data_IF_426287943806
#
_entry.id   IF_426287943806
#
_cell.length_a   1.000
_cell.length_b   1.000
_cell.length_c   1.000
_cell.angle_alpha   90.00
_cell.angle_beta   90.00
_cell.angle_gamma   90.00
#
_symmetry.space_group_name_H-M   'P 1'
#
loop_
_entity.id
_entity.type
_entity.pdbx_description
1 polymer ?
#
# COMPACT_ATOMS: atom_id res chain seq x y z
N UNK A 1 26.98 -12.13 -4.25
CA UNK A 1 26.41 -11.12 -4.12
C UNK A 1 24.67 -11.21 -3.94
N UNK A 2 24.16 -10.50 -3.44
CA UNK A 2 22.66 -10.61 -3.27
C UNK A 2 22.39 -9.28 -3.63
N UNK A 3 21.26 -8.92 -5.14
CA UNK A 3 21.14 -7.74 -5.68
C UNK A 3 19.60 -7.66 -4.96
N UNK A 4 19.33 -6.71 -3.97
CA UNK A 4 17.92 -6.29 -3.36
C UNK A 4 16.93 -5.43 -4.06
N UNK A 5 16.03 -5.42 -4.41
CA UNK A 5 15.21 -4.53 -5.55
C UNK A 5 14.16 -4.59 -4.64
N UNK A 6 13.29 -2.90 -4.34
CA UNK A 6 12.52 -2.75 -3.77
C UNK A 6 11.66 -1.35 -3.78
N UNK A 7 12.26 -0.47 -5.07
CA UNK A 7 11.16 0.09 -5.67
C UNK A 7 10.63 -0.12 -6.61
N UNK A 8 9.49 0.53 -6.56
CA UNK A 8 8.27 0.81 -7.86
C UNK A 8 9.08 0.37 -9.45
N UNK A 9 9.75 1.42 -9.94
CA UNK A 9 10.50 1.37 -10.80
C UNK A 9 11.06 -0.18 -11.67
N UNK A 10 11.38 -1.01 -10.41
CA UNK A 10 11.98 -2.14 -10.84
C UNK A 10 11.12 -3.26 -10.83
N UNK A 11 9.74 -2.94 -10.49
CA UNK A 11 8.47 -3.94 -10.94
C UNK A 11 8.72 -4.04 -11.94
N UNK A 12 8.53 -3.02 -12.99
CA UNK A 12 8.09 -3.03 -14.68
C UNK A 12 9.80 -3.72 -15.03
N UNK A 13 10.92 -3.81 -14.37
CA UNK A 13 12.24 -3.91 -15.27
C UNK A 13 12.56 -5.64 -14.68
N UNK A 14 12.19 -6.63 -14.45
CA UNK A 14 12.09 -7.65 -13.33
C UNK A 14 13.23 -7.89 -14.25
N UNK A 15 12.70 -8.89 -15.44
CA UNK A 15 13.72 -9.23 -16.54
C UNK A 15 15.31 -8.37 -17.20
N UNK A 16 15.59 -6.92 -17.07
CA UNK A 16 16.37 -6.17 -16.97
C UNK A 16 17.43 -6.96 -15.52
N UNK A 17 16.45 -6.37 -14.82
CA UNK A 17 17.59 -6.58 -13.46
C UNK A 17 18.07 -8.11 -13.36
N UNK A 18 17.41 -9.15 -14.00
CA UNK A 18 17.66 -10.26 -14.28
C UNK A 18 19.18 -10.60 -14.62
N UNK A 19 19.12 -10.14 -15.85
CA UNK A 19 19.89 -10.09 -16.44
C UNK A 19 21.08 -9.33 -16.16
N UNK A 20 21.02 -8.15 -15.36
CA UNK A 20 22.52 -7.33 -14.88
C UNK A 20 22.82 -8.33 -13.84
N UNK A 21 22.00 -9.28 -13.47
CA UNK A 21 22.66 -10.30 -12.01
C UNK A 21 23.13 -11.32 -12.86
N UNK A 22 22.66 -12.08 -13.63
CA UNK A 22 23.16 -12.86 -13.58
C UNK A 22 24.78 -12.67 -14.66
N UNK A 23 24.77 -11.30 -15.60
CA UNK A 23 26.45 -10.69 -15.70
C UNK A 23 27.00 -10.58 -14.37
N UNK A 24 26.79 -10.11 -13.69
CA UNK A 24 27.83 -9.96 -11.97
C UNK A 24 27.52 -11.39 -11.31
N UNK A 25 26.75 -12.25 -11.54
CA UNK A 25 27.20 -13.47 -10.48
C UNK A 25 26.19 -12.72 -9.43
N UNK A 26 25.18 -12.69 -9.40
CA UNK A 26 24.39 -12.31 -7.90
C UNK A 26 22.89 -12.83 -8.03
N UNK A 27 22.36 -13.03 -6.89
CA UNK A 27 21.18 -13.59 -7.07
C UNK A 27 20.03 -12.38 -6.95
N UNK A 28 19.17 -12.53 -7.83
CA UNK A 28 18.36 -11.09 -7.61
C UNK A 28 16.94 -11.34 -6.72
N UNK A 29 16.49 -10.59 -5.82
CA UNK A 29 15.49 -10.97 -4.50
C UNK A 29 14.43 -9.41 -4.94
N UNK A 30 13.39 -10.15 -4.76
CA UNK A 30 12.48 -9.26 -4.99
C UNK A 30 11.60 -8.89 -3.80
N UNK A 31 11.26 -8.33 -2.84
CA UNK A 31 10.02 -7.78 -2.18
C UNK A 31 8.85 -7.32 -2.82
N UNK A 32 7.82 -8.43 -3.11
CA UNK A 32 6.69 -7.68 -3.63
C UNK A 32 5.45 -7.49 -2.28
N UNK A 33 6.51 -7.10 -0.90
CA UNK A 33 5.48 -7.37 0.22
C UNK A 33 4.11 -6.33 -0.18
N UNK A 34 4.18 -5.05 -0.48
CA UNK A 34 3.06 -4.06 -0.50
C UNK A 34 2.15 -4.50 -1.56
N UNK A 35 2.38 -5.11 -3.11
CA UNK A 35 1.59 -5.04 -4.30
C UNK A 35 1.86 -6.27 -4.37
N UNK A 36 1.97 -7.57 -3.42
CA UNK A 36 1.61 -9.09 -3.77
C UNK A 36 -0.11 -9.44 -4.14
N UNK A 37 -1.03 -8.27 -3.87
CA UNK A 37 -2.12 -8.62 -4.10
C UNK A 37 -2.77 -8.16 -5.35
N UNK A 38 -1.56 -7.21 -6.19
CA UNK A 38 -1.91 -6.65 -7.50
C UNK A 38 -1.20 -7.89 -8.39
N UNK A 39 0.14 -8.59 -7.98
CA UNK A 39 0.11 -9.27 -8.57
C UNK A 39 -0.88 -10.93 -8.66
N UNK A 40 -0.72 -11.17 -8.06
CA UNK A 40 -2.18 -12.26 -7.65
C UNK A 40 -3.42 -12.37 -8.47
N UNK A 41 -4.01 -10.40 -8.73
CA UNK A 41 -4.60 -9.96 -9.58
C UNK A 41 -4.90 -10.30 -10.76
N UNK A 42 -3.47 -10.09 -11.20
CA UNK A 42 -2.74 -10.27 -12.65
C UNK A 42 -3.00 -8.51 -12.98
N UNK A 43 -2.59 -7.30 -12.16
CA UNK A 43 -3.11 -5.99 -12.47
C UNK A 43 -1.76 -5.42 -11.84
N UNK A 44 -0.47 -6.30 -12.10
CA UNK A 44 0.67 -6.06 -11.79
C UNK A 44 1.85 -6.96 -12.24
N UNK A 45 3.14 -6.85 -12.72
CA UNK A 45 3.78 -7.20 -13.21
C UNK A 45 4.02 -8.35 -12.17
N UNK A 46 4.69 -9.77 -12.50
CA UNK A 46 4.38 -10.58 -11.82
C UNK A 46 6.29 -11.17 -11.78
N UNK A 47 7.09 -10.92 -10.31
CA UNK A 47 8.18 -11.28 -10.17
C UNK A 47 8.95 -12.41 -10.43
N UNK A 48 8.09 -13.46 -9.76
CA UNK A 48 8.34 -14.73 -9.94
C UNK A 48 9.02 -15.63 -10.97
N UNK A 49 9.27 -15.46 -12.38
CA UNK A 49 9.59 -15.44 -13.17
C UNK A 49 10.70 -15.19 -13.37
N UNK A 50 11.25 -14.40 -12.87
CA UNK A 50 12.49 -13.41 -12.87
C UNK A 50 13.64 -13.26 -12.00
N UNK A 51 12.70 -13.58 -10.68
CA UNK A 51 13.86 -13.31 -9.10
C UNK A 51 13.99 -14.57 -8.82
N UNK A 52 15.66 -15.32 -8.47
CA UNK A 52 16.03 -16.04 -7.87
C UNK A 52 15.07 -16.16 -6.59
N UNK A 53 14.48 -15.45 -5.83
CA UNK A 53 13.86 -15.25 -4.88
C UNK A 53 12.98 -14.14 -4.61
N UNK A 54 11.99 -14.21 -4.17
CA UNK A 54 10.41 -13.27 -3.98
C UNK A 54 10.02 -13.84 -2.50
N UNK A 55 10.21 -12.56 -1.87
CA UNK A 55 9.67 -12.63 -0.56
C UNK A 55 8.49 -11.72 -0.54
N UNK A 56 6.81 -11.77 0.34
CA UNK A 56 5.84 -11.20 0.89
C UNK A 56 5.39 -10.82 1.81
N UNK A 57 4.69 -10.39 2.30
CA UNK A 57 3.89 -10.46 3.94
C UNK A 57 2.46 -10.85 2.89
N UNK A 58 1.50 -11.20 3.99
CA UNK A 58 0.03 -11.71 3.70
C UNK A 58 -0.83 -10.78 4.01
N UNK A 59 -0.40 -9.70 4.89
CA UNK A 59 -1.40 -8.62 5.67
C UNK A 59 -1.36 -7.28 5.48
N UNK A 60 -0.69 -7.25 3.91
CA UNK A 60 -1.00 -5.78 2.98
C UNK A 60 -2.28 -6.53 2.30
N UNK A 61 -1.72 -5.73 0.40
CA UNK A 61 -2.80 -6.06 -0.55
C UNK A 61 -3.61 -6.92 -0.51
N UNK A 62 -2.53 -8.15 -0.26
CA UNK A 62 -3.76 -9.62 0.17
C UNK A 62 -4.19 -10.37 0.85
N UNK A 63 -4.49 -9.02 2.16
CA UNK A 63 -5.43 -8.59 3.04
C UNK A 63 -5.17 -9.95 3.96
N UNK A 64 -4.60 -10.96 3.92
CA UNK A 64 -4.87 -11.96 5.25
C UNK A 64 -4.01 -12.00 6.60
N UNK A 65 -3.43 -12.74 7.43
CA UNK A 65 -3.12 -12.93 8.70
C UNK A 65 -1.41 -12.19 8.57
N UNK A 66 -1.47 -11.38 9.68
CA UNK A 66 0.24 -10.89 9.98
C UNK A 66 1.02 -12.02 9.96
N UNK A 67 1.83 -12.22 8.65
CA UNK A 67 2.61 -13.64 8.27
C UNK A 67 3.54 -13.05 6.88
N UNK A 68 4.77 -13.97 6.90
CA UNK A 68 5.49 -13.96 5.72
C UNK A 68 5.07 -15.16 4.78
N UNK A 69 5.71 -15.13 3.70
CA UNK A 69 6.10 -16.25 2.75
C UNK A 69 7.14 -16.09 1.51
N UNK A 70 8.00 -16.80 1.75
CA UNK A 70 9.02 -16.74 0.33
C UNK A 70 8.97 -17.80 -0.53
N UNK A 71 9.30 -17.13 -1.93
CA UNK A 71 8.78 -18.47 -2.86
C UNK A 71 10.15 -18.21 -3.79
N UNK A 72 10.22 -19.21 -4.36
CA UNK A 72 11.41 -19.99 -5.44
C UNK A 72 11.00 -20.61 -6.54
N UNK A 73 11.56 -20.64 -7.45
CA UNK A 73 11.94 -21.71 -8.70
C UNK A 73 12.64 -22.69 -8.59
N UNK A 74 13.91 -22.39 -7.82
CA UNK A 74 15.09 -22.76 -8.09
C UNK A 74 14.86 -23.94 -6.45
N UNK A 75 15.30 -25.50 -6.83
CA UNK A 75 15.20 -26.64 -5.85
C UNK A 75 16.44 -26.16 -5.11
N UNK A 76 16.96 -25.84 -5.33
CA UNK A 76 18.33 -25.92 -4.04
C UNK A 76 18.36 -24.77 -3.17
N UNK A 77 18.09 -23.33 -3.65
CA UNK A 77 17.42 -22.85 -2.42
C UNK A 77 16.17 -22.55 -2.08
N UNK A 78 15.66 -23.34 -2.46
CA UNK A 78 14.26 -24.09 -1.50
C UNK A 78 14.53 -24.74 -0.22
N UNK A 79 15.80 -25.87 -0.92
CA UNK A 79 16.46 -26.37 0.72
C UNK A 79 16.64 -25.48 1.76
N UNK A 80 17.90 -24.33 1.16
CA UNK A 80 18.13 -23.82 1.64
C UNK A 80 17.50 -22.73 2.62
N UNK A 81 16.55 -22.31 2.02
CA UNK A 81 15.39 -20.93 2.47
C UNK A 81 14.98 -21.80 3.75
N UNK A 82 14.43 -23.11 3.37
CA UNK A 82 13.36 -23.88 4.85
C UNK A 82 14.07 -24.28 5.29
N UNK A 83 15.62 -24.44 5.63
CA UNK A 83 16.33 -24.60 6.37
C UNK A 83 16.97 -23.52 7.33
N UNK A 84 16.83 -22.19 6.88
CA UNK A 84 17.15 -21.02 7.21
C UNK A 84 16.35 -20.37 7.98
N UNK A 85 14.79 -20.99 7.83
CA UNK A 85 13.72 -20.62 8.03
C UNK A 85 13.30 -21.34 9.46
N UNK A 86 13.36 -22.75 9.28
CA UNK A 86 13.48 -23.59 10.12
C UNK A 86 15.06 -24.75 10.31
N UNK A 87 15.31 -25.23 11.06
CA UNK A 87 14.90 -24.09 12.47
C UNK A 87 16.23 -22.98 12.55
N UNK A 88 16.82 -23.00 11.36
CA UNK A 88 17.69 -21.81 11.47
C UNK A 88 17.04 -20.06 12.59
N UNK A 89 16.03 -19.69 12.01
CA UNK A 89 15.58 -18.61 12.74
C UNK A 89 14.49 -18.69 13.23
N UNK A 90 13.58 -19.74 13.00
CA UNK A 90 11.73 -19.84 13.85
C UNK A 90 12.08 -21.09 14.52
N UNK A 91 11.11 -21.07 15.00
CA UNK A 91 10.59 -22.82 15.85
C UNK A 91 9.39 -23.39 14.95
N UNK A 92 8.57 -23.97 15.72
CA UNK A 92 7.24 -24.04 15.74
C UNK A 92 6.18 -23.24 15.26
N UNK A 93 5.39 -23.34 14.22
CA UNK A 93 4.90 -22.78 13.22
C UNK A 93 3.31 -22.36 14.41
N UNK A 94 2.56 -21.57 13.99
CA UNK A 94 1.20 -20.91 14.13
C UNK A 94 0.19 -21.30 13.46
N UNK A 95 -0.04 -23.03 13.68
CA UNK A 95 -1.13 -23.30 12.61
C UNK A 95 -2.40 -22.49 12.05
N UNK A 96 -2.65 -21.58 13.28
CA UNK A 96 -4.00 -21.24 12.68
C UNK A 96 -3.66 -20.02 11.87
N UNK A 97 -2.27 -19.43 12.21
CA UNK A 97 -1.72 -18.26 10.80
C UNK A 97 -1.31 -18.99 9.56
N UNK A 98 -0.69 -20.35 9.63
CA UNK A 98 -1.13 -21.37 8.42
C UNK A 98 -2.26 -21.42 7.70
N UNK A 99 -3.65 -21.81 8.37
CA UNK A 99 -4.40 -21.80 8.11
C UNK A 99 -5.49 -20.86 7.19
N UNK A 100 -5.38 -19.60 8.22
CA UNK A 100 -5.48 -18.05 8.01
C UNK A 100 -4.79 -17.82 5.75
N UNK A 101 -3.61 -18.02 6.37
CA UNK A 101 -2.59 -18.03 4.83
C UNK A 101 -3.36 -18.45 3.78
N UNK A 102 -3.52 -20.11 4.17
CA UNK A 102 -4.37 -20.54 3.32
C UNK A 102 -5.84 -20.58 2.75
N UNK A 103 -6.64 -19.98 3.77
CA UNK A 103 -7.46 -18.82 3.13
C UNK A 103 -7.59 -18.04 2.51
N UNK A 104 -6.76 -17.02 2.81
CA UNK A 104 -6.46 -15.60 1.83
C UNK A 104 -6.17 -16.12 0.82
N UNK A 105 -4.75 -16.57 0.59
CA UNK A 105 -4.83 -17.29 -0.93
C UNK A 105 -5.46 -18.11 -1.95
N UNK A 106 -6.53 -18.84 -0.97
CA UNK A 106 -8.07 -18.74 -1.92
C UNK A 106 -8.70 -17.75 -1.96
N UNK A 107 -9.18 -16.87 -1.37
CA UNK A 107 -9.69 -15.77 -1.78
C UNK A 107 -8.94 -15.26 -2.73
N UNK A 108 -7.20 -14.94 -2.92
CA UNK A 108 -6.71 -14.03 -3.12
C UNK A 108 -6.90 -14.58 -5.35
N UNK A 109 -7.31 -15.84 -5.20
CA UNK A 109 -7.95 -16.36 -6.72
C UNK A 109 -9.28 -15.92 -6.98
N UNK A 110 -10.23 -15.32 -6.52
CA UNK A 110 -11.26 -15.16 -6.49
C UNK A 110 -11.52 -13.67 -7.47
N UNK A 111 -12.75 -13.94 -8.73
CA UNK A 111 -13.13 -12.64 -9.17
C UNK A 111 -13.33 -11.43 -8.33
N UNK A 112 -14.05 -11.49 -7.27
CA UNK A 112 -13.96 -10.71 -6.17
C UNK A 112 -13.06 -10.27 -5.42
N UNK A 113 -11.92 -10.94 -5.55
CA UNK A 113 -10.56 -9.81 -4.71
C UNK A 113 -9.72 -9.63 -6.34
N UNK A 114 -10.30 -9.50 -7.32
CA UNK A 114 -9.48 -9.25 -8.34
C UNK A 114 -10.40 -7.61 -8.85
N UNK A 115 -11.71 -7.75 -9.10
CA UNK A 115 -12.41 -6.42 -8.42
C UNK A 115 -11.71 -5.44 -7.62
N UNK A 116 -11.99 -5.95 -6.48
CA UNK A 116 -11.25 -5.51 -5.56
C UNK A 116 -9.77 -4.97 -5.17
N UNK A 117 -8.79 -5.41 -6.17
CA UNK A 117 -7.63 -5.12 -6.61
C UNK A 117 -7.99 -3.92 -7.44
N UNK A 118 -8.77 -3.95 -8.87
CA UNK A 118 -9.03 -3.00 -9.25
C UNK A 118 -9.70 -1.93 -8.91
N UNK A 119 -10.50 -1.74 -8.15
CA UNK A 119 -11.08 -0.51 -6.89
C UNK A 119 -9.79 -0.26 -6.69
N UNK A 120 -8.94 -0.78 -5.82
CA UNK A 120 -7.53 -0.18 -4.99
C UNK A 120 -6.82 0.72 -5.81
N UNK A 121 -6.66 0.45 -7.21
CA UNK A 121 -6.19 1.15 -8.45
C UNK A 121 -6.44 2.06 -8.63
N UNK A 122 -7.82 2.31 -9.42
CA UNK A 122 -8.73 3.11 -9.59
C UNK A 122 -8.63 4.39 -8.82
N UNK A 123 -9.04 3.71 -7.00
CA UNK A 123 -8.89 5.00 -5.94
C UNK A 123 -7.62 5.51 -5.95
N UNK A 124 -6.22 4.96 -5.84
CA UNK A 124 -5.08 5.11 -6.31
C UNK A 124 -4.82 6.84 -7.23
N UNK A 125 -5.24 6.25 -8.37
CA UNK A 125 -5.29 7.28 -9.43
C UNK A 125 -5.81 8.24 -9.22
N UNK A 126 -7.58 8.21 -8.79
CA UNK A 126 -8.54 9.61 -8.71
C UNK A 126 -7.75 10.39 -7.52
N UNK A 127 -7.22 9.30 -6.91
CA UNK A 127 -6.20 9.98 -5.09
C UNK A 127 -5.57 11.11 -6.16
N UNK A 128 -4.61 10.47 -7.09
CA UNK A 128 -2.99 10.87 -7.37
C UNK A 128 -4.05 11.99 -8.44
N UNK A 129 -4.45 12.14 -9.06
CA UNK A 129 -5.26 13.24 -10.15
C UNK A 129 -5.87 14.21 -9.13
N UNK A 130 -6.25 14.36 -8.25
CA UNK A 130 -6.89 15.14 -7.53
C UNK A 130 -5.64 16.37 -6.87
N UNK A 131 -5.01 15.69 -6.35
CA UNK A 131 -4.02 16.11 -5.45
C UNK A 131 -3.09 16.73 -6.88
N UNK A 132 -2.51 16.47 -7.60
CA UNK A 132 -2.22 17.19 -9.01
C UNK A 132 -2.67 18.55 -9.51
N UNK A 133 -4.19 18.40 -9.00
CA UNK A 133 -5.30 19.50 -9.68
C UNK A 133 -4.50 20.98 -9.62
N UNK A 134 -4.40 21.94 -10.03
CA UNK A 134 -3.85 23.55 -10.23
C UNK A 134 -4.11 24.05 -8.41
N UNK A 135 -5.57 23.77 -8.32
CA UNK A 135 -5.79 24.37 -6.27
C UNK A 135 -4.56 24.04 -5.56
N UNK A 136 -4.56 22.48 -5.82
CA UNK A 136 -3.61 21.39 -4.95
C UNK A 136 -1.82 21.86 -5.08
N UNK A 137 -1.50 22.15 -6.47
CA UNK A 137 -0.26 22.43 -6.67
C UNK A 137 -0.03 24.12 -6.51
N UNK A 138 -1.04 25.12 -6.61
CA UNK A 138 -0.72 26.66 -5.96
C UNK A 138 -0.28 26.47 -4.47
N UNK A 139 -1.31 25.45 -3.95
CA UNK A 139 -1.22 25.25 -2.26
C UNK A 139 0.26 24.88 -2.12
N UNK A 140 1.43 24.07 -2.72
CA UNK A 140 2.51 23.40 -2.76
C UNK A 140 2.09 21.96 -3.03
N UNK A 141 0.56 21.51 -2.96
CA UNK A 141 0.70 20.17 -2.64
C UNK A 141 0.88 19.32 -4.39
N UNK A 142 1.81 18.36 -4.18
CA UNK A 142 1.84 17.81 -5.15
C UNK A 142 2.19 16.04 -5.08
N UNK A 143 2.24 15.43 -6.30
CA UNK A 143 2.68 13.76 -5.97
C UNK A 143 4.04 13.39 -6.44
N UNK A 144 4.84 12.62 -5.83
CA UNK A 144 6.31 11.88 -5.90
C UNK A 144 6.10 11.18 -7.29
N UNK A 145 6.90 11.32 -8.25
CA UNK A 145 6.73 10.92 -9.60
C UNK A 145 5.42 11.24 -10.27
N UNK A 146 5.01 12.28 -10.34
CA UNK A 146 3.70 12.73 -10.91
C UNK A 146 2.58 11.81 -11.20
N UNK A 147 2.27 10.60 -10.58
CA UNK A 147 1.30 9.78 -10.38
C UNK A 147 1.62 8.66 -9.50
N UNK A 148 0.88 7.52 -9.52
CA UNK A 148 0.76 6.46 -9.20
C UNK A 148 0.09 5.88 -9.71
N UNK A 149 0.64 4.22 -9.86
CA UNK A 149 0.40 2.48 -11.01
C UNK A 149 0.22 1.58 -9.66
N UNK A 150 0.04 2.10 -8.60
CA UNK A 150 0.35 1.30 -7.33
C UNK A 150 -0.82 1.36 -6.38
N UNK A 151 -1.12 0.84 -5.31
CA UNK A 151 -1.96 1.10 -3.81
C UNK A 151 -1.97 2.65 -3.12
N UNK A 152 -0.66 2.88 -3.26
CA UNK A 152 -0.60 4.12 -2.35
C UNK A 152 -0.09 5.25 -3.51
N UNK A 153 -0.53 6.34 -2.57
CA UNK A 153 0.32 7.76 -2.85
C UNK A 153 1.32 7.95 -2.30
N UNK A 154 2.49 8.84 -2.73
CA UNK A 154 3.12 9.69 -1.97
C UNK A 154 3.57 10.98 -2.28
N UNK A 155 2.32 11.89 -1.38
CA UNK A 155 2.36 13.39 -1.15
C UNK A 155 3.55 14.18 -1.06
N UNK A 156 3.60 15.28 -1.54
CA UNK A 156 5.49 15.55 -1.37
C UNK A 156 4.43 17.25 -1.31
N UNK A 157 4.72 17.63 0.02
CA UNK A 157 4.54 18.80 0.48
C UNK A 157 6.12 19.64 1.12
N UNK A 158 6.75 19.71 0.32
CA UNK A 158 8.45 20.67 0.17
C UNK A 158 7.55 21.97 0.00
N UNK A 159 7.04 22.09 -1.02
CA UNK A 159 6.79 23.42 -1.24
C UNK A 159 5.15 24.46 -0.56
N UNK A 160 4.44 23.29 0.59
CA UNK A 160 3.62 23.63 1.49
C UNK A 160 3.97 24.40 2.68
N UNK A 161 2.78 24.90 3.43
CA UNK A 161 3.00 26.17 4.22
C UNK A 161 3.19 24.51 5.71
N UNK A 162 2.56 23.74 5.46
CA UNK A 162 2.53 22.40 6.01
C UNK A 162 3.71 21.59 5.91
N UNK A 163 3.99 20.77 7.02
CA UNK A 163 5.10 19.45 6.94
C UNK A 163 4.19 18.38 6.87
N UNK A 164 5.16 17.10 6.60
CA UNK A 164 4.56 16.07 7.11
C UNK A 164 3.42 16.00 8.47
N UNK A 165 3.97 16.02 9.58
CA UNK A 165 3.68 15.88 10.75
C UNK A 165 1.98 16.87 11.22
N UNK A 166 2.32 17.79 10.44
CA UNK A 166 1.17 19.29 10.60
C UNK A 166 -0.25 18.41 9.95
N UNK A 167 0.01 17.57 8.22
CA UNK A 167 -0.94 17.32 7.42
C UNK A 167 -1.68 16.13 8.52
N UNK A 168 -0.24 15.43 8.47
CA UNK A 168 -1.39 14.00 9.09
C UNK A 168 -1.61 14.27 10.33
N UNK A 169 -1.42 15.23 11.53
CA UNK A 169 -2.44 15.60 12.58
C UNK A 169 -3.99 16.52 12.38
N UNK A 170 -3.61 16.96 10.96
CA UNK A 170 -4.68 18.00 10.65
C UNK A 170 -6.00 16.93 9.86
N UNK A 171 -5.33 15.83 8.91
CA UNK A 171 -6.40 14.85 8.23
C UNK A 171 -6.35 14.10 9.84
N UNK A 172 -5.67 13.89 10.37
CA UNK A 172 -6.38 12.70 11.61
C UNK A 172 -7.86 13.59 12.56
N UNK A 173 -7.57 14.85 12.58
CA UNK A 173 -8.75 15.98 13.15
C UNK A 173 -9.78 15.54 11.96
N UNK A 174 -9.78 15.86 11.11
CA UNK A 174 -10.75 15.01 10.01
C UNK A 174 -11.41 14.41 9.83
N UNK A 175 -10.79 12.92 10.60
CA UNK A 175 -10.79 11.27 10.38
C UNK A 175 -10.41 10.45 9.72
N UNK A 176 -9.62 11.09 8.63
CA UNK A 176 -8.91 10.20 7.83
C UNK A 176 -6.95 10.11 8.21
N UNK A 177 -7.33 8.44 8.52
CA UNK A 177 -5.88 8.31 9.01
C UNK A 177 -5.11 7.53 7.74
N UNK A 178 -3.45 8.65 7.94
CA UNK A 178 -2.72 8.91 6.87
C UNK A 178 -1.49 8.49 7.61
N UNK A 179 0.25 8.40 7.65
CA UNK A 179 1.22 8.55 8.18
C UNK A 179 2.00 9.34 7.27
N UNK A 180 2.61 10.45 7.79
CA UNK A 180 4.08 11.23 7.26
C UNK A 180 4.75 10.28 6.88
N UNK A 181 5.53 10.35 5.60
CA UNK A 181 6.36 9.94 5.29
C UNK A 181 7.59 10.72 4.49
N UNK A 182 8.98 10.47 4.56
CA UNK A 182 9.95 10.75 4.07
C UNK A 182 9.72 10.99 2.04
N UNK A 183 10.50 12.29 1.77
CA UNK A 183 9.89 12.46 0.02
C UNK A 183 11.42 12.50 0.01
N UNK A 184 11.70 11.72 -1.24
CA UNK A 184 13.52 11.95 -1.85
C UNK A 184 13.92 13.13 -1.37
N UNK A 185 14.76 13.05 -1.07
CA UNK A 185 15.82 14.17 -0.64
C UNK A 185 15.50 15.27 0.42
N UNK A 186 14.71 14.96 1.56
CA UNK A 186 13.64 14.99 2.00
C UNK A 186 14.75 16.18 3.27
N UNK A 187 14.41 17.29 3.16
CA UNK A 187 14.95 19.02 4.27
C UNK A 187 14.76 18.52 5.63
N UNK A 188 13.79 17.78 5.93
CA UNK A 188 12.80 17.85 6.88
C UNK A 188 13.33 16.72 7.68
N UNK A 189 13.48 16.86 9.47
CA UNK A 189 14.38 15.00 9.78
C UNK A 189 13.17 14.19 10.13
N UNK A 190 13.46 12.92 9.95
CA UNK A 190 12.36 11.84 9.79
C UNK A 190 11.34 11.85 10.82
N UNK A 191 11.16 12.76 11.71
CA UNK A 191 10.06 12.33 12.40
C UNK A 191 8.97 13.90 11.96
N UNK A 192 9.84 14.80 11.48
CA UNK A 192 8.58 15.60 11.04
C UNK A 192 8.03 15.37 9.41
N UNK A 193 9.37 14.77 8.18
CA UNK A 193 8.97 14.86 7.01
C UNK A 193 8.43 15.68 6.09
N UNK A 194 8.42 15.69 4.96
CA UNK A 194 7.56 16.68 4.10
C UNK A 194 6.91 16.03 3.18
N UNK A 195 6.15 14.70 3.65
CA UNK A 195 5.29 14.21 2.54
C UNK A 195 4.42 13.12 3.52
N UNK A 196 3.18 12.70 3.00
CA UNK A 196 2.52 12.13 3.41
C UNK A 196 2.22 10.18 2.44
N UNK A 197 1.84 9.87 3.26
CA UNK A 197 1.57 8.23 2.07
C UNK A 197 0.13 7.51 2.54
N UNK A 198 -0.50 7.61 1.45
CA UNK A 198 -1.76 7.39 1.87
C UNK A 198 -2.21 6.06 0.73
N UNK A 199 -2.98 5.18 1.26
CA UNK A 199 -3.18 3.74 0.40
C UNK A 199 -4.72 3.72 0.12
N UNK A 200 -5.18 2.94 -0.48
CA UNK A 200 -6.55 2.94 -1.13
C UNK A 200 -7.25 1.35 -0.67
N UNK A 201 -6.16 0.59 -0.31
CA UNK A 201 -6.48 -0.75 -0.14
C UNK A 201 -7.67 -1.40 1.23
N UNK A 202 -7.36 -0.78 2.07
CA UNK A 202 -8.27 -0.60 3.06
C UNK A 202 -9.68 -0.47 2.67
N UNK A 203 -10.08 1.09 2.15
CA UNK A 203 -11.55 1.12 1.77
C UNK A 203 -11.87 0.80 0.49
N UNK A 204 -11.43 0.22 -0.87
CA UNK A 204 -11.36 -0.82 -1.40
C UNK A 204 -11.84 -1.92 -0.78
N UNK A 205 -11.44 -2.65 -0.05
CA UNK A 205 -12.15 -3.47 0.92
C UNK A 205 -13.27 -3.96 1.53
N UNK A 206 -13.54 -2.51 1.99
CA UNK A 206 -14.98 -1.97 2.45
C UNK A 206 -15.83 -1.91 1.58
N UNK A 207 -15.45 -1.99 0.08
CA UNK A 207 -16.82 -1.59 -1.18
C UNK A 207 -16.54 -0.33 -1.54
N UNK A 208 -15.52 0.99 -1.44
CA UNK A 208 -15.42 2.21 -1.87
C UNK A 208 -15.38 1.58 -3.27
N UNK A 209 -15.85 2.81 -3.84
CA UNK A 209 -16.13 2.43 -5.70
C UNK A 209 -15.70 3.84 -5.87
N UNK A 210 -15.43 4.32 -7.51
CA UNK A 210 -14.67 4.80 -7.88
C UNK A 210 -15.32 7.16 -7.27
N UNK A 211 -16.49 6.96 -7.48
CA UNK A 211 -17.07 7.97 -7.10
C UNK A 211 -16.96 8.36 -5.37
N UNK A 212 -16.85 7.69 -4.52
CA UNK A 212 -16.55 7.64 -3.16
C UNK A 212 -14.82 7.79 -2.90
N UNK A 213 -14.07 7.15 -3.99
CA UNK A 213 -12.80 7.75 -3.62
C UNK A 213 -12.42 8.93 -4.15
N UNK A 214 -13.23 10.00 -4.97
CA UNK A 214 -12.99 11.35 -5.52
C UNK A 214 -13.84 12.03 -4.16
N UNK A 215 -14.74 11.89 -3.56
CA UNK A 215 -15.09 12.56 -2.35
C UNK A 215 -14.46 12.47 -1.66
N UNK A 216 -13.30 10.99 -1.11
CA UNK A 216 -12.14 11.09 -0.13
C UNK A 216 -11.10 11.68 -0.89
N UNK A 217 -10.72 11.95 -1.92
CA UNK A 217 -9.63 12.94 -2.67
C UNK A 217 -10.07 14.53 -2.21
N UNK A 218 -11.20 14.97 -2.75
CA UNK A 218 -11.59 16.21 -2.30
C UNK A 218 -11.34 16.44 -0.67
N UNK A 219 -11.97 15.55 0.13
CA UNK A 219 -11.67 15.87 1.34
C UNK A 219 -10.48 15.87 1.48
N UNK A 220 -9.66 15.10 1.34
CA UNK A 220 -8.27 15.14 1.62
C UNK A 220 -7.16 16.50 1.03
N UNK A 221 -7.76 16.63 -0.52
CA UNK A 221 -6.86 17.73 -1.13
C UNK A 221 -7.49 19.20 -0.47
N UNK A 222 -8.89 19.61 0.23
CA UNK A 222 -9.51 20.33 0.34
C UNK A 222 -8.77 20.38 2.05
N UNK A 223 -8.65 19.54 3.09
CA UNK A 223 -7.83 19.69 4.49
C UNK A 223 -6.31 20.13 3.90
N UNK A 224 -5.66 19.56 3.28
CA UNK A 224 -4.16 20.27 2.41
C UNK A 224 -4.02 21.85 1.97
N UNK A 225 -5.08 22.45 1.65
CA UNK A 225 -4.68 23.53 0.84
C UNK A 225 -5.71 24.41 0.96
N UNK A 226 -6.30 23.78 2.26
CA UNK A 226 -6.88 25.19 3.39
C UNK A 226 -6.20 25.64 4.64
N UNK A 227 -5.37 24.46 5.00
CA UNK A 227 -4.84 24.29 6.34
C UNK A 227 -5.34 24.45 7.42
N UNK A 228 -4.89 25.30 8.40
CA UNK A 228 -5.60 25.62 9.61
C UNK A 228 -7.21 26.34 9.47
N UNK A 229 -6.80 26.98 8.29
CA UNK A 229 -8.27 27.48 7.88
C UNK A 229 -9.49 26.71 7.67
N UNK A 230 -9.59 25.13 7.32
CA UNK A 230 -10.19 24.00 6.89
C UNK A 230 -11.38 24.27 8.54
N UNK A 231 -12.45 23.92 7.66
CA UNK A 231 -13.77 23.52 8.35
C UNK A 231 -13.85 22.11 8.74
N UNK A 232 -12.86 21.51 9.99
CA UNK A 232 -12.91 20.33 10.55
C UNK A 232 -14.00 19.97 10.90
N UNK A 233 -15.01 20.37 11.58
CA UNK A 233 -16.36 20.04 11.54
C UNK A 233 -17.54 19.34 10.52
N UNK A 234 -16.96 20.31 9.57
CA UNK A 234 -17.87 20.28 7.91
C UNK A 234 -17.19 18.75 7.50
N UNK A 235 -15.71 19.04 6.96
CA UNK A 235 -15.22 17.94 6.55
C UNK A 235 -14.99 16.58 7.26
N UNK A 236 -15.21 16.50 8.92
CA UNK A 236 -15.44 15.19 9.95
C UNK A 236 -16.73 14.71 9.57
N UNK A 237 -17.88 16.13 9.43
CA UNK A 237 -19.30 15.15 8.75
C UNK A 237 -19.73 14.58 7.80
N UNK A 238 -18.23 14.96 6.33
CA UNK A 238 -18.30 13.84 5.07
C UNK A 238 -17.60 12.80 5.46
N UNK A 239 -16.56 12.62 6.22
CA UNK A 239 -15.94 11.46 6.07
C UNK A 239 -17.01 10.85 7.32
N UNK A 240 -17.73 11.36 8.03
CA UNK A 240 -18.50 10.22 8.62
C UNK A 240 -19.88 9.43 7.80
N UNK A 241 -20.16 10.63 7.41
CA UNK A 241 -21.45 10.25 6.00
C UNK A 241 -20.72 8.63 5.29
N UNK A 242 -20.12 9.16 4.39
CA UNK A 242 -18.82 7.81 3.89
C UNK A 242 -18.57 6.56 4.55
N UNK A 243 -18.43 6.74 5.99
CA UNK A 243 -18.04 5.65 7.11
C UNK A 243 -18.91 5.11 7.15
N UNK A 244 -19.99 5.44 7.30
CA UNK A 244 -21.52 4.96 8.07
C UNK A 244 -22.26 4.16 6.31
N UNK A 245 -21.60 4.15 5.14
CA UNK A 245 -22.42 3.89 3.81
C UNK A 245 -21.56 2.28 3.61
N UNK A 246 -20.39 2.78 4.40
CA UNK A 246 -19.58 1.14 4.16
C UNK A 246 -18.69 0.63 5.35
N UNK A 247 -20.03 0.05 6.81
CA UNK A 247 -19.92 -0.45 8.00
C UNK A 247 -19.01 -1.34 8.10
N UNK A 248 -17.95 -1.20 9.06
CA UNK A 248 -16.81 -2.59 9.22
C UNK A 248 -17.70 -4.09 10.18
N UNK A 249 -17.72 -5.24 9.13
CA UNK A 249 -18.23 -6.04 10.36
C UNK A 249 -20.01 -5.81 10.46
N UNK A 250 -20.41 -5.74 9.39
CA UNK A 250 -21.84 -5.72 9.56
C UNK A 250 -22.54 -6.99 9.69
N UNK A 251 -23.07 -6.71 10.96
CA UNK A 251 -23.79 -7.43 11.82
C UNK A 251 -23.39 -7.96 12.58
N UNK A 252 -21.93 -7.17 13.05
CA UNK A 252 -21.09 -7.66 14.69
C UNK A 252 -22.27 -7.01 15.62
N UNK A 253 -23.03 -5.90 15.37
CA UNK A 253 -23.64 -5.15 16.67
C UNK A 253 -24.95 -6.36 17.34
N UNK A 254 -25.19 -7.68 16.66
CA UNK A 254 -26.00 -7.97 16.76
C UNK A 254 -25.19 -9.81 17.63
N UNK A 255 -23.91 -9.74 17.56
CA UNK A 255 -23.55 -10.81 17.92
C UNK A 255 -23.30 -10.60 19.39
N UNK A 256 -23.68 -11.46 20.35
CA UNK A 256 -23.99 -11.67 21.72
C UNK A 256 -22.53 -12.30 21.93
N UNK A 257 -21.73 -11.80 22.89
CA UNK A 257 -21.06 -12.59 23.37
C UNK A 257 -21.61 -13.51 24.41
N UNK A 258 -21.18 -14.69 24.03
CA UNK A 258 -21.60 -16.24 24.41
C UNK A 258 -21.28 -16.09 25.62
#
# INVERSE_FOLDING_TARGET
TILFVGSVDVYKRQAEFRSIADEVGAYLWVDMAHFAGLVAAGLHPNPVPHAHVVSSTVHKTLGGPRSGFILTNDPELHKKLNSAVFPGQQGGPLMHVVAAKATAFKIAGTDEFKDRQQRTLAGAKVLAERLLADDAREAGVSVVSGGTEVHLVLVDLRNSPMDGQQAEDLLHAVGITVNRNAVPFDPRPPKVTSGLRIGTSALATRGFGEEDFREVADIIAETLIKGEDADIEALRGRVRALAQQYPLYPGLEDWKML
#
